data_IF_298803062642
#
_entry.id   IF_298803062642
#
_cell.length_a   1.000
_cell.length_b   1.000
_cell.length_c   1.000
_cell.angle_alpha   90.00
_cell.angle_beta   90.00
_cell.angle_gamma   90.00
#
_symmetry.space_group_name_H-M   'P 1'
#
loop_
_entity.id
_entity.type
_entity.pdbx_description
1 polymer ?
#
# COMPACT_ATOMS: atom_id res chain seq x y z
N UNK A 1 -12.85 4.85 -11.32
CA UNK A 1 -11.76 5.85 -12.23
C UNK A 1 -9.90 4.88 -11.81
N UNK A 2 -9.32 5.35 -12.64
CA UNK A 2 -7.57 4.83 -12.84
C UNK A 2 -7.41 5.14 -11.48
N UNK A 3 -6.21 3.94 -11.10
CA UNK A 3 -5.59 4.34 -9.46
C UNK A 3 -4.45 5.13 -9.66
N UNK A 4 -4.58 6.51 -8.69
CA UNK A 4 -4.24 7.74 -8.75
C UNK A 4 -3.23 7.98 -7.48
N UNK A 5 -1.96 8.53 -7.35
CA UNK A 5 -1.89 8.95 -6.46
C UNK A 5 -2.06 10.11 -6.35
N UNK A 6 -2.44 10.99 -5.02
CA UNK A 6 -3.38 12.26 -4.57
C UNK A 6 -2.41 13.14 -3.31
N UNK A 7 -2.85 14.33 -3.71
CA UNK A 7 -2.35 15.40 -2.88
C UNK A 7 -2.93 15.00 -1.20
N UNK A 8 -3.56 14.08 -0.54
CA UNK A 8 -4.19 13.64 0.07
C UNK A 8 -3.05 13.43 1.37
N UNK A 9 -3.06 14.11 2.41
CA UNK A 9 -1.88 13.72 3.62
C UNK A 9 -2.80 12.57 4.57
N UNK A 10 -1.22 11.72 4.80
CA UNK A 10 -1.87 10.86 5.96
C UNK A 10 -2.85 11.33 7.15
N UNK A 11 -2.43 11.96 7.90
CA UNK A 11 -3.77 12.73 8.78
C UNK A 11 -4.99 12.78 8.22
N UNK A 12 -5.25 13.18 7.01
CA UNK A 12 -6.60 13.10 6.37
C UNK A 12 -6.70 11.88 6.53
N UNK A 13 -6.39 11.12 6.34
CA UNK A 13 -6.88 9.39 5.45
C UNK A 13 -6.98 9.09 6.64
N UNK A 14 -6.15 9.30 7.74
CA UNK A 14 -6.16 8.40 9.13
C UNK A 14 -7.45 9.62 9.89
N UNK A 15 -7.87 10.49 9.68
CA UNK A 15 -9.25 11.23 10.29
C UNK A 15 -10.24 10.40 9.86
N UNK A 16 -10.26 9.75 8.78
CA UNK A 16 -11.76 9.24 8.17
C UNK A 16 -11.77 8.04 8.69
N UNK A 17 -10.66 7.28 9.42
CA UNK A 17 -11.13 5.57 10.01
C UNK A 17 -11.24 5.89 11.39
N UNK A 18 -11.79 4.81 11.74
CA UNK A 18 -12.56 4.62 12.84
C UNK A 18 -11.34 4.56 13.86
N UNK A 19 -11.38 5.41 15.06
CA UNK A 19 -9.98 5.51 16.37
C UNK A 19 -9.01 3.75 16.99
N UNK A 20 -9.89 2.80 16.96
CA UNK A 20 -9.49 1.61 16.80
C UNK A 20 -8.53 1.04 15.82
N UNK A 21 -9.16 1.83 14.26
CA UNK A 21 -8.16 1.35 13.16
C UNK A 21 -7.03 1.89 12.97
N UNK A 22 -6.93 3.65 13.27
CA UNK A 22 -6.12 4.59 13.67
C UNK A 22 -5.17 3.82 14.17
N UNK A 23 -4.57 3.43 15.25
CA UNK A 23 -3.84 2.77 16.02
C UNK A 23 -2.87 1.77 15.36
N UNK A 24 -3.72 1.08 14.37
CA UNK A 24 -3.26 -0.30 13.88
C UNK A 24 -2.33 0.47 12.82
N UNK A 25 -3.19 1.22 11.68
CA UNK A 25 -2.45 1.69 11.06
C UNK A 25 -1.15 3.07 11.10
N UNK A 26 -1.18 3.73 11.94
CA UNK A 26 -0.04 4.67 12.38
C UNK A 26 1.08 3.09 13.00
N UNK A 27 1.23 2.72 14.12
CA UNK A 27 1.85 1.00 14.54
C UNK A 27 2.44 0.72 12.92
N UNK A 28 1.92 0.31 12.00
CA UNK A 28 2.39 -0.16 10.80
C UNK A 28 3.33 0.59 9.67
N UNK A 29 2.36 2.03 10.14
CA UNK A 29 2.87 3.42 9.21
C UNK A 29 4.33 3.39 9.73
N UNK A 30 4.55 3.66 10.62
CA UNK A 30 6.06 3.21 11.73
C UNK A 30 6.93 2.97 11.39
N UNK A 31 6.54 1.47 11.27
CA UNK A 31 7.29 0.27 10.36
C UNK A 31 8.04 0.69 9.34
N UNK A 32 7.07 0.74 8.12
CA UNK A 32 7.15 0.86 6.69
C UNK A 32 7.72 2.23 6.38
N UNK A 33 7.66 3.30 7.01
CA UNK A 33 8.40 4.84 6.64
C UNK A 33 9.76 4.22 7.53
N UNK A 34 9.69 3.86 8.37
CA UNK A 34 11.50 3.82 8.72
C UNK A 34 12.08 2.67 7.50
N UNK A 35 11.28 2.10 7.14
CA UNK A 35 12.25 1.51 6.00
C UNK A 35 12.19 2.23 4.78
N UNK A 36 11.18 2.83 4.31
CA UNK A 36 11.24 3.35 2.81
C UNK A 36 11.54 4.55 3.29
N UNK A 37 11.20 5.45 4.53
CA UNK A 37 11.09 7.00 4.37
C UNK A 37 9.61 7.58 3.75
N UNK A 38 9.42 8.63 5.39
CA UNK A 38 8.29 9.26 5.34
C UNK A 38 8.12 10.17 3.85
N UNK A 39 8.95 10.82 3.53
CA UNK A 39 8.38 11.56 2.26
C UNK A 39 8.28 10.76 1.04
N UNK A 40 8.31 9.18 0.82
CA UNK A 40 7.82 7.89 0.48
C UNK A 40 6.80 7.71 0.21
N UNK A 41 5.84 8.20 1.16
CA UNK A 41 4.27 7.32 1.80
C UNK A 41 3.60 8.68 0.69
N UNK A 42 2.62 7.74 0.21
CA UNK A 42 1.57 9.03 -0.23
C UNK A 42 0.41 8.40 -0.39
N UNK A 43 -0.96 9.01 -0.48
CA UNK A 43 -2.20 8.34 -0.37
C UNK A 43 -2.68 8.06 -2.01
N UNK A 44 -2.86 6.95 -2.27
CA UNK A 44 -3.60 6.26 -3.54
C UNK A 44 -4.91 5.93 -3.76
N UNK A 45 -5.84 6.58 -4.36
CA UNK A 45 -7.13 6.69 -4.54
C UNK A 45 -7.64 5.69 -5.79
N UNK A 46 -8.27 4.90 -5.79
CA UNK A 46 -9.03 4.46 -7.35
C UNK A 46 -10.01 2.89 -7.34
N UNK A 47 -10.24 2.54 -8.35
CA UNK A 47 -10.17 1.09 -8.59
C UNK A 47 -8.95 0.32 -8.28
N UNK A 48 -8.80 -0.30 -7.57
CA UNK A 48 -7.59 -1.67 -7.28
C UNK A 48 -7.93 -2.93 -7.79
N UNK A 49 -6.99 -3.92 -7.81
CA UNK A 49 -7.57 -5.48 -7.69
C UNK A 49 -8.96 -5.72 -7.31
N UNK A 50 -9.76 -6.44 -8.28
CA UNK A 50 -11.04 -6.87 -7.51
C UNK A 50 -12.27 -5.68 -7.98
N UNK A 51 -11.17 -4.67 -8.41
CA UNK A 51 -12.62 -3.54 -8.98
C UNK A 51 -13.75 -2.80 -8.40
N UNK A 52 -12.88 -2.72 -6.65
CA UNK A 52 -13.66 -2.14 -5.63
C UNK A 52 -12.65 -1.07 -5.32
N UNK A 53 -13.35 0.27 -5.10
CA UNK A 53 -12.77 1.20 -4.73
C UNK A 53 -12.19 1.76 -3.26
N UNK A 54 -10.75 2.02 -3.52
CA UNK A 54 -10.17 1.61 -2.14
C UNK A 54 -9.20 3.01 -2.02
N UNK A 55 -8.77 3.63 -0.47
CA UNK A 55 -7.62 4.13 -0.71
C UNK A 55 -6.79 3.52 0.32
N UNK A 56 -5.21 3.73 -0.40
CA UNK A 56 -4.24 2.82 -0.13
C UNK A 56 -2.92 3.49 0.78
N UNK A 57 -2.34 3.78 1.38
CA UNK A 57 -1.06 3.97 2.24
C UNK A 57 -0.30 3.02 1.35
N UNK A 58 0.42 4.16 0.35
CA UNK A 58 1.47 3.85 -0.49
C UNK A 58 2.86 4.17 0.11
N UNK A 59 3.69 3.10 0.12
CA UNK A 59 5.44 3.05 0.19
C UNK A 59 6.54 2.93 -0.76
N UNK A 60 6.76 3.64 -1.47
CA UNK A 60 7.92 3.61 -2.15
C UNK A 60 6.97 4.45 -3.52
N UNK A 61 7.98 3.95 -4.48
CA UNK A 61 6.96 4.48 -6.19
C UNK A 61 8.12 3.50 -7.14
N UNK A 62 7.24 2.61 -8.10
CA UNK A 62 7.74 1.81 -8.73
C UNK A 62 7.16 2.48 -10.29
N UNK A 63 7.42 2.29 -10.75
CA UNK A 63 7.61 2.67 -12.98
C UNK A 63 7.54 1.24 -12.99
N UNK A 64 6.04 1.05 -13.64
CA UNK A 64 5.56 0.07 -14.48
C UNK A 64 5.28 0.34 -15.67
N UNK A 65 5.88 -0.23 -16.47
CA UNK A 65 6.44 -0.10 -18.03
C UNK A 65 5.32 -1.14 -18.56
N UNK A 66 4.13 -0.55 -19.69
CA UNK A 66 3.36 -1.56 -19.73
C UNK A 66 2.37 -0.84 -21.38
N UNK A 67 1.54 -0.66 -21.55
CA UNK A 67 0.70 -0.24 -22.62
C UNK A 67 0.40 1.15 -22.29
N UNK A 68 0.13 1.74 -20.85
CA UNK A 68 0.57 3.04 -20.52
C UNK A 68 1.79 2.32 -19.91
N UNK A 69 2.82 3.77 -19.77
CA UNK A 69 3.75 3.66 -18.48
C UNK A 69 2.67 4.50 -17.31
N UNK A 70 3.22 3.55 -16.44
CA UNK A 70 2.26 3.80 -14.86
C UNK A 70 3.04 3.73 -13.50
N UNK A 71 3.21 4.98 -13.05
CA UNK A 71 3.94 4.47 -11.52
C UNK A 71 2.84 4.36 -10.56
N UNK A 72 3.76 3.07 -9.52
CA UNK A 72 2.61 2.60 -8.46
C UNK A 72 3.26 2.42 -7.06
N UNK A 73 2.75 1.60 -6.24
CA UNK A 73 3.61 1.84 -4.97
C UNK A 73 3.81 0.71 -4.98
N UNK A 74 5.58 0.72 -4.17
CA UNK A 74 5.93 -0.63 -3.79
C UNK A 74 5.62 -1.60 -2.75
N UNK A 75 5.29 -0.99 -1.94
CA UNK A 75 4.20 -1.65 -0.91
C UNK A 75 3.19 -0.49 -0.62
N UNK A 76 1.85 -1.33 -0.16
CA UNK A 76 0.71 -1.11 0.28
C UNK A 76 0.14 -0.98 1.49
N UNK A 77 -0.36 -0.27 2.03
CA UNK A 77 -0.99 -0.46 3.55
C UNK A 77 -2.60 -0.08 3.36
N UNK A 78 -3.56 -0.78 3.22
CA UNK A 78 -5.13 -0.56 3.26
C UNK A 78 -6.12 -1.36 4.38
N UNK A 79 -6.86 -0.82 4.83
CA UNK A 79 -8.33 -0.65 5.48
C UNK A 79 -8.94 -1.52 4.99
N UNK A 80 -9.60 -2.64 4.92
CA UNK A 80 -10.18 -3.19 4.80
C UNK A 80 -11.52 -3.39 5.58
N UNK A 81 -13.26 -3.87 5.73
CA UNK A 81 -14.01 -3.99 6.36
C UNK A 81 -13.51 -4.75 7.89
N UNK A 82 -12.80 -6.21 7.52
CA UNK A 82 -12.35 -6.93 8.74
C UNK A 82 -11.26 -7.18 9.00
N UNK A 83 -10.50 -6.75 8.00
CA UNK A 83 -8.96 -7.05 8.41
C UNK A 83 -7.70 -5.50 7.79
N UNK A 84 -6.67 -5.65 7.72
CA UNK A 84 -5.78 -4.91 6.94
C UNK A 84 -5.20 -5.77 6.43
N UNK A 85 -5.14 -5.48 4.53
CA UNK A 85 -4.72 -5.62 3.69
C UNK A 85 -2.98 -4.94 3.68
N UNK A 86 -1.76 -5.68 2.90
CA UNK A 86 -0.38 -5.63 2.89
C UNK A 86 -0.22 -5.79 1.21
N UNK A 87 -0.29 -4.82 0.10
CA UNK A 87 0.63 -5.38 -0.70
C UNK A 87 1.84 -5.28 -1.07
N UNK A 88 2.17 -6.02 -1.49
CA UNK A 88 3.90 -5.94 -1.81
C UNK A 88 4.10 -6.59 -3.46
N UNK A 89 3.99 -5.17 -3.98
CA UNK A 89 4.73 -5.20 -5.71
C UNK A 89 6.12 -5.81 -6.27
N UNK A 90 6.36 -6.25 -5.25
CA UNK A 90 8.31 -6.22 -5.04
C UNK A 90 8.36 -8.10 -6.06
N UNK A 91 9.82 -8.27 -6.39
CA UNK A 91 9.75 -9.38 -7.22
C UNK A 91 11.70 -9.11 -7.20
N UNK A 92 11.78 -10.33 -7.19
CA UNK A 92 13.08 -11.30 -6.60
C UNK A 92 13.35 -12.05 -7.99
N UNK A 93 14.48 -11.65 -8.76
CA UNK A 93 14.63 -13.14 -9.92
C UNK A 93 13.38 -13.23 -10.70
N UNK A 94 12.91 -12.06 -11.00
CA UNK A 94 11.43 -12.52 -12.05
C UNK A 94 10.64 -13.15 -11.72
N UNK A 95 11.06 -13.50 -10.10
CA UNK A 95 9.46 -14.17 -9.61
C UNK A 95 9.15 -13.57 -7.89
N UNK A 96 7.77 -13.54 -7.99
CA UNK A 96 7.27 -12.85 -7.00
C UNK A 96 7.29 -13.03 -5.63
N UNK A 97 7.91 -12.47 -4.48
CA UNK A 97 8.67 -12.09 -3.15
C UNK A 97 7.69 -13.15 -2.10
N UNK A 98 6.11 -13.34 -2.14
CA UNK A 98 5.90 -14.28 -1.67
C UNK A 98 6.01 -15.92 -2.08
N UNK A 99 6.52 -16.19 -3.48
CA UNK A 99 6.84 -17.53 -3.90
C UNK A 99 8.59 -17.76 -3.03
N UNK A 100 8.80 -16.74 -3.09
CA UNK A 100 10.59 -17.18 -2.64
C UNK A 100 10.81 -17.19 -1.07
N UNK A 101 9.16 -16.62 -0.11
CA UNK A 101 9.40 -16.79 1.33
C UNK A 101 8.09 -17.32 1.91
N UNK A 102 8.45 -18.42 1.26
CA UNK A 102 6.89 -19.78 1.44
C UNK A 102 7.02 -20.42 2.66
N UNK A 103 8.15 -20.16 3.57
CA UNK A 103 8.70 -20.56 4.92
C UNK A 103 8.11 -20.00 6.17
N UNK A 104 8.14 -18.87 5.86
CA UNK A 104 7.67 -17.73 6.88
C UNK A 104 6.18 -17.09 7.29
N UNK A 105 5.44 -17.20 6.05
CA UNK A 105 3.87 -16.60 6.48
C UNK A 105 3.39 -17.39 7.59
N UNK A 106 2.93 -16.86 8.44
CA UNK A 106 1.53 -16.94 9.52
C UNK A 106 0.53 -17.79 8.87
N UNK A 107 0.04 -19.04 9.33
CA UNK A 107 -1.00 -19.59 8.59
C UNK A 107 -2.21 -19.09 8.36
#
# INVERSE_FOLDING_TARGET
MATVKTDTTFDVYLNELDEKDQDTIIRLDQMLTKQFGKDNRNIWEGKFWGGSQQQIVGYGEIPIKGKSDETWFMVGLARQKTYFSLYVNAVEDKTYLAKNIKTNWGK
#
